data_IF_090346113514
#
_entry.id   IF_090346113514
#
_cell.length_a   1.000
_cell.length_b   1.000
_cell.length_c   1.000
_cell.angle_alpha   90.00
_cell.angle_beta   90.00
_cell.angle_gamma   90.00
#
_symmetry.space_group_name_H-M   'P 1'
#
loop_
_entity.id
_entity.type
_entity.pdbx_description
1 polymer ?
#
# COMPACT_ATOMS: atom_id res chain seq x y z
N UNK A 1 -19.42 -17.47 1.42
CA UNK A 1 -18.19 -17.97 2.16
C UNK A 1 -18.18 -16.98 3.36
N UNK A 2 -17.48 -17.56 4.42
CA UNK A 2 -17.51 -16.44 5.77
C UNK A 2 -16.06 -15.45 5.37
N UNK A 3 -16.66 -14.33 6.11
CA UNK A 3 -15.24 -13.09 5.36
C UNK A 3 -14.29 -13.58 6.05
N UNK A 4 -13.69 -14.20 7.38
CA UNK A 4 -12.84 -14.30 8.13
C UNK A 4 -12.21 -15.70 6.87
N UNK A 5 -12.83 -16.65 6.84
CA UNK A 5 -12.18 -17.91 5.63
C UNK A 5 -11.87 -17.14 4.50
N UNK A 6 -12.61 -16.19 3.92
CA UNK A 6 -12.20 -15.58 2.31
C UNK A 6 -10.70 -14.97 2.77
N UNK A 7 -10.68 -14.09 3.68
CA UNK A 7 -9.63 -13.23 4.36
C UNK A 7 -8.46 -14.07 4.96
N UNK A 8 -8.53 -15.39 5.03
CA UNK A 8 -7.62 -16.41 5.67
C UNK A 8 -6.80 -16.88 3.83
N UNK A 9 -7.69 -17.19 3.39
CA UNK A 9 -7.35 -17.63 1.81
C UNK A 9 -6.74 -16.65 1.05
N UNK A 10 -6.68 -15.25 1.04
CA UNK A 10 -6.17 -14.47 0.46
C UNK A 10 -4.87 -13.86 1.25
N UNK A 11 -4.67 -14.00 2.51
CA UNK A 11 -3.97 -13.99 3.51
C UNK A 11 -2.43 -14.64 3.19
N UNK A 12 -2.85 -15.89 3.12
CA UNK A 12 -2.11 -17.50 2.54
C UNK A 12 -1.48 -16.72 1.51
N UNK A 13 -2.67 -17.06 -0.19
CA UNK A 13 -1.80 -16.49 -0.80
C UNK A 13 -0.89 -15.52 -1.12
N UNK A 14 -1.24 -14.28 -0.59
CA UNK A 14 -0.12 -12.88 -0.58
C UNK A 14 0.64 -13.71 0.50
N UNK A 15 0.85 -14.36 1.32
CA UNK A 15 2.14 -15.39 2.01
C UNK A 15 3.20 -15.71 0.93
N UNK A 16 2.36 -17.01 0.16
CA UNK A 16 3.29 -17.62 -0.47
C UNK A 16 3.84 -17.23 -1.22
N UNK A 17 2.76 -16.32 -2.34
CA UNK A 17 2.94 -15.74 -3.51
C UNK A 17 4.17 -14.88 -3.23
N UNK A 18 4.26 -13.71 -2.11
CA UNK A 18 5.49 -13.22 -2.61
C UNK A 18 6.59 -13.68 -1.72
N UNK A 19 6.36 -14.65 -1.09
CA UNK A 19 7.49 -15.37 -0.86
C UNK A 19 8.37 -16.16 -1.35
N UNK A 20 7.80 -16.84 -2.68
CA UNK A 20 7.91 -17.44 -3.98
C UNK A 20 8.63 -16.47 -4.52
N UNK A 21 7.66 -15.42 -4.76
CA UNK A 21 8.43 -14.53 -5.61
C UNK A 21 9.64 -13.74 -5.63
N UNK A 22 9.87 -13.38 -3.91
CA UNK A 22 11.25 -13.04 -3.27
C UNK A 22 12.37 -14.19 -3.37
N UNK A 23 12.02 -15.44 -3.43
CA UNK A 23 12.86 -16.23 -3.29
C UNK A 23 13.54 -16.58 -4.75
N UNK A 24 12.71 -15.90 -6.10
CA UNK A 24 13.69 -15.94 -7.23
C UNK A 24 14.92 -15.52 -6.82
N UNK A 25 15.20 -14.22 -6.91
CA UNK A 25 16.78 -14.14 -6.39
C UNK A 25 18.11 -15.44 -6.30
N UNK A 26 17.13 -15.84 -5.14
CA UNK A 26 18.21 -16.74 -4.61
C UNK A 26 18.63 -17.85 -5.53
N UNK A 27 17.47 -18.47 -6.30
CA UNK A 27 17.92 -19.60 -7.29
C UNK A 27 18.13 -18.96 -7.86
N UNK A 28 17.91 -18.11 -8.93
CA UNK A 28 18.52 -17.78 -10.28
C UNK A 28 19.98 -17.13 -10.34
N UNK A 29 20.70 -17.32 -11.69
CA UNK A 29 21.57 -16.44 -11.81
C UNK A 29 21.16 -15.64 -12.98
N UNK A 30 20.28 -14.19 -12.90
CA UNK A 30 19.91 -13.24 -13.65
C UNK A 30 21.20 -12.23 -13.88
N UNK A 31 21.62 -11.93 -15.10
CA UNK A 31 22.36 -10.96 -15.48
C UNK A 31 21.27 -9.71 -14.83
N UNK A 32 22.66 -8.92 -14.45
CA UNK A 32 22.57 -7.38 -13.79
C UNK A 32 21.53 -6.69 -15.00
N UNK A 33 21.77 -6.98 -16.12
CA UNK A 33 20.82 -6.19 -16.92
C UNK A 33 18.71 -6.68 -16.61
N UNK A 34 19.05 -8.43 -16.70
CA UNK A 34 17.75 -8.61 -16.38
C UNK A 34 17.13 -8.31 -14.78
N UNK A 35 18.33 -7.89 -14.12
CA UNK A 35 17.22 -7.22 -12.40
C UNK A 35 17.27 -5.89 -12.78
N UNK A 36 17.95 -5.40 -13.60
CA UNK A 36 17.60 -3.88 -13.58
C UNK A 36 16.36 -3.91 -14.61
N UNK A 37 15.99 -4.48 -15.57
CA UNK A 37 14.92 -4.43 -16.20
C UNK A 37 13.70 -5.40 -15.48
N UNK A 38 13.54 -5.86 -14.46
CA UNK A 38 12.59 -6.56 -13.65
C UNK A 38 11.98 -5.29 -12.61
N UNK A 39 13.72 -4.63 -11.99
CA UNK A 39 13.19 -3.19 -11.36
C UNK A 39 12.49 -2.16 -11.75
N UNK A 40 13.06 -2.01 -12.95
CA UNK A 40 12.04 -1.12 -13.21
C UNK A 40 10.48 -1.43 -14.28
N UNK A 41 10.47 -2.74 -14.69
CA UNK A 41 8.85 -3.15 -14.53
C UNK A 41 8.54 -3.22 -13.09
N UNK A 42 8.91 -3.76 -12.10
CA UNK A 42 8.59 -3.61 -11.15
C UNK A 42 7.76 -1.72 -10.33
N UNK A 43 8.84 -1.02 -10.86
CA UNK A 43 8.71 -0.07 -10.51
C UNK A 43 7.10 0.48 -10.97
N UNK A 44 7.61 0.21 -12.54
CA UNK A 44 6.39 0.80 -13.76
C UNK A 44 4.96 -0.24 -13.00
N UNK A 45 5.07 -1.24 -12.86
CA UNK A 45 4.02 -1.92 -12.45
C UNK A 45 3.35 -1.33 -10.59
N UNK A 46 4.48 -1.06 -9.87
CA UNK A 46 3.67 -0.44 -8.73
C UNK A 46 3.13 1.04 -9.17
N UNK A 47 3.56 2.17 -9.51
CA UNK A 47 2.61 3.48 -10.21
C UNK A 47 1.78 3.09 -10.78
N UNK A 48 1.55 1.91 -11.80
CA UNK A 48 0.67 1.70 -12.78
C UNK A 48 -0.72 1.09 -11.75
N UNK A 49 -0.31 0.02 -10.92
CA UNK A 49 -1.42 -0.37 -9.63
C UNK A 49 -2.09 0.70 -8.93
N UNK A 50 -1.07 1.26 -8.94
CA UNK A 50 -1.39 2.70 -7.69
C UNK A 50 -2.72 3.64 -8.49
N UNK A 51 -2.26 4.61 -9.07
CA UNK A 51 -3.33 4.98 -10.44
C UNK A 51 -4.65 4.61 -10.84
N UNK A 52 -4.26 2.69 -11.28
CA UNK A 52 -5.34 2.86 -12.16
C UNK A 52 -6.30 2.38 -11.16
N UNK A 53 -5.94 1.24 -9.72
CA UNK A 53 -6.73 0.53 -9.08
C UNK A 53 -6.82 1.01 -7.41
N UNK A 54 -5.62 0.99 -6.60
CA UNK A 54 -5.98 1.70 -5.61
C UNK A 54 -6.13 2.66 -4.99
N UNK A 55 -5.90 3.96 -6.04
CA UNK A 55 -6.79 5.38 -5.85
C UNK A 55 -7.70 5.52 -6.11
N UNK A 56 -8.35 4.60 -7.39
CA UNK A 56 -9.86 4.83 -8.08
C UNK A 56 -10.61 4.23 -6.79
N UNK A 57 -10.67 2.99 -6.79
CA UNK A 57 -11.28 2.12 -5.77
C UNK A 57 -11.87 2.85 -4.24
N UNK A 58 -10.19 3.08 -3.90
CA UNK A 58 -10.28 4.02 -2.64
C UNK A 58 -11.26 5.04 -2.72
N UNK A 59 -11.61 5.80 -4.11
CA UNK A 59 -12.11 7.13 -3.57
C UNK A 59 -13.45 7.01 -3.94
N UNK A 60 -13.54 5.81 -5.22
CA UNK A 60 -14.88 5.00 -5.25
C UNK A 60 -15.48 4.22 -3.67
N UNK A 61 -14.93 3.94 -3.07
CA UNK A 61 -15.20 3.31 -1.33
C UNK A 61 -15.88 4.69 -0.59
N UNK A 62 -14.94 5.61 -0.79
CA UNK A 62 -15.15 6.44 -0.32
C UNK A 62 -16.97 7.33 -0.12
N UNK A 63 -17.10 7.33 -1.78
CA UNK A 63 -18.06 7.74 -2.35
C UNK A 63 -19.36 7.46 -2.13
N UNK A 64 -19.23 5.99 -2.37
CA UNK A 64 -20.46 4.99 -2.44
C UNK A 64 -21.08 4.99 -0.72
N UNK A 65 -20.09 5.20 0.28
CA UNK A 65 -20.10 4.77 1.79
C UNK A 65 -21.24 6.14 2.29
N UNK A 66 -21.10 7.48 1.50
CA UNK A 66 -22.27 8.56 1.98
C UNK A 66 -23.55 8.05 1.14
N UNK A 67 -23.55 7.62 0.28
CA UNK A 67 -24.66 7.26 -1.06
C UNK A 67 -25.59 6.60 0.37
N UNK A 68 -24.58 5.38 0.68
CA UNK A 68 -25.36 4.76 2.06
C UNK A 68 -25.58 5.49 2.96
N UNK A 69 -25.07 6.43 3.43
CA UNK A 69 -25.43 7.23 4.69
C UNK A 69 -26.64 8.30 4.58
N UNK A 70 -26.60 8.78 3.07
CA UNK A 70 -27.54 9.22 3.01
C UNK A 70 -28.88 8.72 2.98
N UNK A 71 -28.91 7.60 1.89
CA UNK A 71 -30.05 6.77 1.70
C UNK A 71 -30.86 6.56 3.61
N UNK A 72 -29.85 6.15 4.21
CA UNK A 72 -30.45 5.90 5.43
C UNK A 72 -31.10 6.64 6.25
N UNK A 73 -30.60 7.96 6.26
CA UNK A 73 -30.98 9.33 7.09
C UNK A 73 -32.35 9.72 6.15
N UNK A 74 -32.40 9.34 5.07
CA UNK A 74 -33.39 9.70 4.25
C UNK A 74 -34.67 8.35 4.29
N UNK A 75 -34.64 7.32 5.25
CA UNK A 75 -35.46 6.52 5.38
C UNK A 75 -35.95 6.56 6.68
N UNK A 76 -35.03 6.78 7.88
CA UNK A 76 -35.47 7.32 8.81
C UNK A 76 -36.18 8.49 9.02
N UNK A 77 -36.38 9.72 8.37
CA UNK A 77 -37.09 10.69 8.36
C UNK A 77 -38.30 10.61 7.61
N UNK A 78 -38.33 9.99 6.67
CA UNK A 78 -39.85 9.61 5.94
C UNK A 78 -40.03 8.07 6.38
N UNK A 79 -41.30 8.72 8.42
CA UNK A 79 -41.97 7.96 7.92
C UNK A 79 -43.16 7.53 6.78
N UNK A 80 -43.08 6.80 6.54
CA UNK A 80 -44.08 5.66 5.49
C UNK A 80 -45.71 5.86 6.40
N UNK A 81 -46.72 6.34 6.35
CA UNK A 81 -47.86 6.42 6.88
C UNK A 81 -47.84 4.65 6.80
N UNK A 82 -48.45 3.94 8.05
CA UNK A 82 -48.86 2.68 7.91
C UNK A 82 -50.63 3.12 6.85
N UNK A 83 -50.33 1.54 5.52
CA UNK A 83 -50.70 1.63 4.40
C UNK A 83 -52.12 1.38 5.10
N UNK A 84 -52.89 0.96 6.15
CA UNK A 84 -54.32 0.58 6.61
C UNK A 84 -55.22 1.23 6.64
N UNK A 85 -55.11 2.48 6.51
CA UNK A 85 -55.80 3.86 6.44
C UNK A 85 -56.15 4.88 5.51
N UNK A 86 -55.16 3.85 3.95
CA UNK A 86 -56.18 4.69 2.56
C UNK A 86 -56.85 4.09 1.99
N UNK A 87 -58.48 4.67 2.39
CA UNK A 87 -59.32 3.62 1.18
C UNK A 87 -60.06 4.71 0.42
N UNK A 88 -59.65 5.65 -0.39
CA UNK A 88 -59.86 6.61 -1.27
C UNK A 88 -59.02 6.77 -1.97
N UNK A 89 -59.10 6.60 -3.45
CA UNK A 89 -58.49 6.84 -4.39
C UNK A 89 -58.09 8.14 -5.03
N UNK A 90 -59.08 8.91 -4.42
CA UNK A 90 -59.05 10.71 -4.73
C UNK A 90 -57.94 11.91 -3.20
N UNK A 91 -57.12 10.50 -2.39
CA UNK A 91 -56.64 11.44 -1.03
C UNK A 91 -55.12 11.01 -1.41
N UNK A 92 -54.57 11.50 -2.45
CA UNK A 92 -53.17 11.70 -2.65
C UNK A 92 -52.94 12.99 -2.24
N UNK A 93 -52.10 13.82 -1.15
CA UNK A 93 -51.72 14.87 -0.77
C UNK A 93 -50.20 14.65 -1.68
N UNK A 94 -49.88 13.69 -1.60
CA UNK A 94 -48.05 13.30 -1.25
C UNK A 94 -47.17 13.78 -2.48
N UNK A 95 -47.61 13.90 -3.57
CA UNK A 95 -46.77 14.14 -4.96
C UNK A 95 -46.01 15.67 -4.66
N UNK A 96 -46.44 16.49 -4.45
CA UNK A 96 -46.14 17.71 -4.40
C UNK A 96 -45.85 18.39 -3.27
N UNK A 97 -46.14 18.09 -1.85
CA UNK A 97 -45.06 17.77 -1.02
C UNK A 97 -43.75 17.23 -0.66
N UNK A 98 -43.81 15.97 -0.95
CA UNK A 98 -43.07 15.19 -1.41
C UNK A 98 -41.95 15.88 -2.23
N UNK A 99 -42.24 16.43 -3.42
CA UNK A 99 -41.65 16.37 -4.57
C UNK A 99 -41.16 18.13 -4.29
N UNK A 100 -41.48 18.57 -3.38
CA UNK A 100 -41.26 20.17 -3.10
C UNK A 100 -40.21 20.31 -1.99
N UNK A 101 -40.79 18.89 -0.92
CA UNK A 101 -39.81 18.86 -0.01
C UNK A 101 -38.36 18.26 -0.61
N UNK A 102 -38.02 17.23 -1.38
CA UNK A 102 -36.64 16.82 -2.27
C UNK A 102 -36.57 17.99 -2.90
N UNK A 103 -37.43 18.96 -3.49
CA UNK A 103 -37.04 20.41 -4.39
C UNK A 103 -36.39 21.59 -3.75
N UNK A 104 -37.32 21.42 -2.67
CA UNK A 104 -36.75 22.54 -1.28
C UNK A 104 -35.55 22.14 -0.84
N UNK A 105 -35.24 21.46 -0.51
CA UNK A 105 -33.69 20.57 -0.19
C UNK A 105 -32.55 20.67 -1.71
N UNK A 106 -33.34 21.89 -2.29
CA UNK A 106 -32.55 21.68 -3.87
C UNK A 106 -30.66 21.83 -3.46
N UNK A 107 -30.59 21.96 -4.32
CA UNK A 107 -28.79 21.42 -4.74
C UNK A 107 -27.62 21.81 -4.10
N UNK A 108 -27.90 23.40 -3.58
CA UNK A 108 -27.61 24.30 -3.34
C UNK A 108 -26.88 24.21 -1.71
N UNK A 109 -26.39 22.87 -0.78
CA UNK A 109 -26.02 22.19 0.60
C UNK A 109 -25.32 21.34 0.21
N UNK A 110 -25.43 20.70 -0.95
CA UNK A 110 -24.57 19.54 -1.18
C UNK A 110 -22.73 20.09 -1.97
N UNK A 111 -23.16 21.51 -2.36
CA UNK A 111 -21.78 21.88 -2.96
C UNK A 111 -20.95 22.34 -1.91
N UNK A 112 -21.14 22.40 -0.61
CA UNK A 112 -20.05 23.10 0.61
C UNK A 112 -19.58 21.72 1.13
N UNK A 113 -20.36 20.52 1.28
CA UNK A 113 -20.48 19.24 1.46
C UNK A 113 -19.59 18.56 1.04
N UNK A 114 -19.75 18.40 -1.01
CA UNK A 114 -18.56 17.62 -1.41
C UNK A 114 -17.59 18.05 -1.79
N UNK A 115 -17.06 19.45 -1.19
CA UNK A 115 -15.38 19.91 -0.90
C UNK A 115 -14.85 18.99 0.28
N UNK A 116 -15.26 18.50 1.32
CA UNK A 116 -15.18 18.11 2.62
C UNK A 116 -14.43 16.69 2.14
N UNK A 117 -14.82 16.13 1.29
CA UNK A 117 -14.27 14.62 0.50
C UNK A 117 -13.25 14.61 0.00
N UNK A 118 -13.61 15.75 -1.18
CA UNK A 118 -12.26 15.68 -1.98
C UNK A 118 -11.09 16.15 -0.75
N UNK A 119 -11.12 17.40 -0.05
CA UNK A 119 -10.18 17.51 0.95
C UNK A 119 -9.71 16.16 1.54
N UNK A 120 -10.58 15.59 1.81
CA UNK A 120 -10.15 14.50 2.93
C UNK A 120 -9.42 12.96 1.94
N UNK A 121 -9.97 12.74 1.23
CA UNK A 121 -9.70 12.13 -0.17
C UNK A 121 -7.96 12.53 -0.09
N UNK A 122 -7.75 13.82 -0.07
CA UNK A 122 -6.76 14.69 -0.75
C UNK A 122 -5.71 14.52 0.45
N UNK A 123 -6.16 15.04 1.60
CA UNK A 123 -5.65 14.62 3.04
C UNK A 123 -5.07 13.57 3.02
N UNK A 124 -5.35 12.37 2.80
CA UNK A 124 -5.64 10.83 3.17
C UNK A 124 -4.21 10.66 2.51
N UNK A 125 -4.51 11.10 0.97
CA UNK A 125 -3.39 10.87 0.17
C UNK A 125 -1.73 11.31 0.64
N UNK A 126 -2.24 12.36 0.77
CA UNK A 126 -1.14 13.64 1.22
C UNK A 126 0.03 12.33 2.51
N UNK A 127 -1.19 12.40 3.33
CA UNK A 127 -0.76 11.66 5.13
C UNK A 127 0.08 10.15 4.77
N UNK A 128 -0.53 9.82 3.91
CA UNK A 128 -0.46 8.28 3.73
C UNK A 128 0.82 8.16 2.31
N UNK A 129 1.13 8.98 1.71
CA UNK A 129 2.07 9.05 0.77
C UNK A 129 3.29 9.55 1.32
N UNK A 130 3.48 11.03 2.29
CA UNK A 130 4.39 11.54 3.30
C UNK A 130 4.84 10.27 3.96
N UNK A 131 4.08 9.75 5.04
CA UNK A 131 4.16 8.86 5.56
C UNK A 131 5.58 7.42 5.22
N UNK A 132 4.88 6.95 3.70
CA UNK A 132 5.31 5.54 3.28
C UNK A 132 6.69 6.32 2.65
N UNK A 133 6.67 7.46 2.14
CA UNK A 133 7.91 8.11 1.81
C UNK A 133 8.73 9.05 2.85
N UNK A 134 8.44 8.74 3.77
CA UNK A 134 9.35 8.89 5.14
C UNK A 134 9.81 7.55 5.78
N UNK A 135 8.74 6.70 5.44
CA UNK A 135 9.34 5.12 5.48
C UNK A 135 10.33 4.51 4.74
N UNK A 136 10.52 4.83 3.32
CA UNK A 136 11.47 4.69 1.89
C UNK A 136 12.97 5.11 2.52
N UNK A 137 12.57 6.45 3.05
CA UNK A 137 14.11 7.68 3.21
C UNK A 137 14.57 7.28 4.27
N UNK A 138 13.67 6.87 5.52
CA UNK A 138 14.50 6.10 6.76
C UNK A 138 15.18 4.59 6.20
N UNK A 139 14.59 4.21 5.31
CA UNK A 139 15.44 2.59 4.33
C UNK A 139 16.38 3.31 3.54
N UNK A 140 16.38 4.18 3.01
CA UNK A 140 17.41 4.47 1.97
C UNK A 140 18.39 5.54 2.55
N UNK A 141 18.57 5.91 3.29
CA UNK A 141 19.26 7.19 3.82
C UNK A 141 20.76 6.31 4.47
N UNK A 142 20.76 4.90 4.19
CA UNK A 142 22.06 4.19 4.49
C UNK A 142 22.33 3.85 3.07
N UNK A 143 21.78 3.96 1.87
CA UNK A 143 22.05 3.13 0.66
C UNK A 143 23.57 4.09 0.46
N UNK A 144 23.92 4.88 0.87
CA UNK A 144 25.13 5.62 0.52
C UNK A 144 26.35 5.49 1.43
N UNK A 145 26.93 4.19 1.02
CA UNK A 145 28.78 4.15 1.61
C UNK A 145 29.44 4.75 0.53
N UNK A 146 30.29 4.93 0.43
CA UNK A 146 31.23 5.88 -0.79
C UNK A 146 31.45 5.42 -1.65
N UNK A 147 30.68 4.84 -3.05
CA UNK A 147 31.04 4.10 -3.96
C UNK A 147 32.05 4.99 -4.21
N UNK A 148 33.80 3.89 -4.55
CA UNK A 148 34.69 4.23 -5.23
C UNK A 148 34.55 4.39 -6.38
N UNK A 149 34.33 5.89 -7.17
CA UNK A 149 33.89 6.11 -8.71
C UNK A 149 35.50 5.27 -9.33
N UNK A 150 35.07 3.98 -9.77
CA UNK A 150 35.85 3.28 -10.88
C UNK A 150 35.59 4.60 -12.14
N UNK A 151 36.78 5.56 -12.26
CA UNK A 151 36.89 6.31 -13.00
C UNK A 151 37.39 6.14 -14.36
N UNK A 152 36.09 5.96 -15.11
CA UNK A 152 36.64 5.34 -16.68
C UNK A 152 37.12 6.74 -17.50
N UNK A 153 38.41 6.22 -17.21
CA UNK A 153 39.11 7.16 -17.97
C UNK A 153 39.69 6.26 -19.59
N UNK A 154 39.17 5.63 -20.22
CA UNK A 154 39.63 5.24 -20.95
C UNK A 154 38.93 5.83 -22.23
N UNK A 155 39.83 6.42 -23.21
CA UNK A 155 40.38 7.30 -24.49
C UNK A 155 41.92 8.07 -24.50
N UNK A 156 43.22 7.24 -24.94
CA UNK A 156 43.82 8.03 -25.76
C UNK A 156 45.34 7.97 -25.24
N UNK A 157 45.93 7.56 -26.26
CA UNK A 157 47.56 7.84 -26.12
C UNK A 157 48.46 7.24 -25.29
N UNK A 158 49.22 5.30 -26.12
CA UNK A 158 50.28 5.88 -26.71
C UNK A 158 51.29 6.36 -25.80
N UNK A 159 52.32 5.63 -25.52
CA UNK A 159 54.06 5.58 -25.92
C UNK A 159 54.91 6.00 -24.37
N UNK A 160 55.94 4.87 -24.58
CA UNK A 160 57.13 5.66 -23.96
C UNK A 160 57.45 4.93 -22.26
N UNK A 161 58.58 4.30 -22.59
CA UNK A 161 59.87 3.69 -21.51
C UNK A 161 60.06 5.14 -20.44
N UNK A 162 60.20 4.43 -19.02
CA UNK A 162 61.61 4.82 -18.43
C UNK A 162 61.63 5.18 -16.69
N UNK A 163 62.27 4.37 -16.27
CA UNK A 163 62.50 4.34 -14.56
C UNK A 163 62.31 5.91 -13.87
N UNK A 164 62.58 5.19 -12.88
CA UNK A 164 62.93 5.42 -11.30
C UNK A 164 62.49 6.23 -10.39
N UNK A 165 61.88 6.64 -9.22
CA UNK A 165 62.98 6.34 -8.01
C UNK A 165 62.30 6.00 -6.75
N UNK A 166 63.28 5.75 -5.40
CA UNK A 166 62.64 4.96 -4.58
C UNK A 166 62.62 6.57 -3.18
N UNK A 167 61.44 6.80 -2.88
CA UNK A 167 61.46 6.92 -1.45
C UNK A 167 60.30 6.21 -0.18
N UNK A 168 61.19 6.76 0.88
CA UNK A 168 60.31 5.43 2.10
C UNK A 168 60.07 6.68 3.35
N UNK A 169 58.61 6.14 3.70
CA UNK A 169 58.09 6.65 4.69
C UNK A 169 57.46 5.37 5.33
N UNK A 170 57.32 5.02 6.09
CA UNK A 170 56.14 4.33 7.28
C UNK A 170 55.76 4.89 8.36
N UNK A 171 54.17 4.84 7.76
CA UNK A 171 53.61 5.30 9.12
C UNK A 171 52.11 4.58 8.90
N UNK A 172 52.24 3.65 10.15
CA UNK A 172 50.78 3.21 10.88
C UNK A 172 49.51 2.95 9.40
N UNK A 173 49.63 1.60 8.80
CA UNK A 173 48.21 1.25 8.41
C UNK A 173 47.06 0.87 9.77
N UNK A 174 46.46 1.52 10.36
CA UNK A 174 45.65 1.76 10.72
C UNK A 174 44.21 0.93 10.17
N UNK A 175 44.51 -0.88 10.24
CA UNK A 175 42.79 -1.10 9.51
C UNK A 175 41.98 -0.37 10.62
N UNK A 176 41.44 0.56 10.18
CA UNK A 176 40.15 0.83 10.09
C UNK A 176 39.49 -0.37 9.50
N UNK A 177 39.22 -1.52 9.70
CA UNK A 177 37.88 -2.27 9.87
C UNK A 177 36.51 -1.84 10.47
N UNK A 178 36.01 -0.35 9.47
CA UNK A 178 34.72 -0.08 9.54
C UNK A 178 34.01 -1.52 9.77
N UNK A 179 33.82 -1.36 10.99
CA UNK A 179 32.49 -2.49 11.52
C UNK A 179 30.98 -2.70 10.40
N UNK A 180 31.44 -2.87 9.40
CA UNK A 180 30.21 -2.62 7.77
C UNK A 180 29.20 -3.82 9.00
N UNK A 181 28.60 -3.45 9.53
CA UNK A 181 27.06 -4.31 10.14
C UNK A 181 26.27 -3.73 9.02
N UNK A 182 25.89 -5.22 8.59
CA UNK A 182 24.79 -4.93 7.59
C UNK A 182 23.87 -4.66 8.07
N UNK A 183 22.94 -3.34 7.75
CA UNK A 183 21.92 -2.47 8.32
C UNK A 183 21.07 -3.10 7.92
N UNK A 184 20.26 -3.39 8.62
CA UNK A 184 18.70 -4.51 8.60
C UNK A 184 17.90 -3.49 8.45
N UNK A 185 17.74 -2.10 8.09
CA UNK A 185 17.40 -1.13 7.97
C UNK A 185 16.26 -1.29 6.73
N UNK A 186 17.03 -1.69 5.31
CA UNK A 186 16.18 -1.40 4.21
C UNK A 186 14.21 -2.69 4.74
N UNK A 187 14.88 -3.74 5.59
CA UNK A 187 14.06 -4.51 5.65
C UNK A 187 12.61 -3.80 6.72
N UNK A 188 12.98 -3.01 7.43
CA UNK A 188 12.25 -2.41 8.65
C UNK A 188 11.10 -1.68 7.82
N UNK A 189 11.74 -0.70 7.03
CA UNK A 189 10.71 0.34 6.26
C UNK A 189 10.03 -0.48 4.92
N UNK A 190 10.44 -1.90 4.59
CA UNK A 190 9.62 -2.68 3.74
C UNK A 190 8.61 -3.83 3.93
N UNK A 191 8.87 -3.89 5.68
CA UNK A 191 7.89 -4.87 6.54
C UNK A 191 6.39 -3.81 7.27
N UNK A 192 6.90 -2.46 7.38
CA UNK A 192 5.81 -1.69 7.66
C UNK A 192 5.09 -1.25 6.37
N UNK A 193 5.43 -0.95 5.13
CA UNK A 193 5.08 -0.91 3.97
C UNK A 193 4.16 -2.32 3.77
N UNK A 194 4.25 -3.03 3.71
CA UNK A 194 4.04 -4.80 3.89
C UNK A 194 2.67 -4.87 5.09
N UNK A 195 2.78 -4.09 5.94
CA UNK A 195 1.76 -4.20 7.04
C UNK A 195 0.60 -3.49 6.60
N UNK A 196 0.89 -2.38 5.79
CA UNK A 196 0.24 -1.43 5.43
C UNK A 196 -0.88 -2.18 4.64
N UNK A 197 -0.19 -2.79 3.60
CA UNK A 197 -1.17 -4.22 2.29
C UNK A 197 -2.36 -4.48 3.21
N UNK A 198 -1.43 -5.44 4.08
CA UNK A 198 -2.48 -5.95 5.36
C UNK A 198 -3.54 -5.47 6.15
N UNK A 199 -3.33 -3.97 6.44
CA UNK A 199 -4.79 -3.03 6.74
C UNK A 199 -5.08 -2.85 5.48
N UNK A 200 -5.33 -2.58 4.46
CA UNK A 200 -5.71 -2.01 3.25
C UNK A 200 -7.05 -3.58 2.49
N UNK A 201 -6.14 -4.71 2.70
CA UNK A 201 -6.90 -6.03 2.23
C UNK A 201 -7.80 -6.18 4.16
N UNK A 202 -7.43 -6.08 4.92
CA UNK A 202 -8.35 -6.29 6.45
C UNK A 202 -9.44 -5.91 6.16
N UNK A 203 -9.30 -4.31 6.00
CA UNK A 203 -10.01 -3.20 5.58
C UNK A 203 -11.24 -3.67 4.82
N UNK A 204 -11.10 -4.49 3.49
CA UNK A 204 -12.13 -4.83 2.52
C UNK A 204 -12.58 -6.25 2.73
N UNK A 205 -12.07 -6.95 4.00
CA UNK A 205 -12.38 -8.04 4.24
C UNK A 205 -14.22 -8.36 4.27
N UNK A 206 -14.99 -7.60 4.16
CA UNK A 206 -16.39 -7.57 4.52
C UNK A 206 -17.14 -7.82 2.91
N UNK A 207 -16.09 -7.18 2.02
CA UNK A 207 -16.69 -6.98 0.75
C UNK A 207 -16.02 -7.23 -0.21
N UNK A 208 -16.56 -9.31 -0.48
CA UNK A 208 -15.56 -10.06 -1.29
C UNK A 208 -14.84 -9.38 -2.80
N UNK A 209 -15.62 -8.76 -3.60
CA UNK A 209 -15.72 -8.21 -4.78
C UNK A 209 -14.40 -7.20 -4.36
N UNK A 210 -14.23 -6.46 -3.67
CA UNK A 210 -13.16 -5.15 -3.67
C UNK A 210 -12.38 -6.13 -2.54
N UNK A 211 -12.07 -7.04 -1.82
CA UNK A 211 -10.62 -7.91 -1.36
C UNK A 211 -10.21 -8.27 -2.52
N UNK A 212 -10.88 -9.13 -3.59
CA UNK A 212 -10.31 -9.45 -4.56
C UNK A 212 -9.22 -8.27 -5.20
N UNK A 213 -9.91 -7.35 -5.61
CA UNK A 213 -9.25 -6.18 -6.64
C UNK A 213 -8.32 -5.66 -5.70
N UNK A 214 -8.29 -5.33 -4.65
CA UNK A 214 -7.19 -4.97 -3.54
C UNK A 214 -6.07 -6.15 -3.48
N UNK A 215 -6.24 -7.17 -3.13
CA UNK A 215 -5.70 -8.43 -3.11
C UNK A 215 -5.04 -8.34 -4.22
N UNK A 216 -5.06 -8.36 -5.43
CA UNK A 216 -4.64 -8.33 -6.90
C UNK A 216 -3.91 -7.31 -6.91
N UNK A 217 -4.52 -6.13 -6.74
CA UNK A 217 -3.47 -4.92 -6.83
C UNK A 217 -2.37 -4.83 -5.71
N UNK A 218 -2.68 -5.00 -4.58
CA UNK A 218 -1.72 -5.53 -4.09
C UNK A 218 -0.11 -7.03 -4.20
N UNK A 219 -0.86 -7.74 -4.58
CA UNK A 219 -0.09 -8.81 -5.00
C UNK A 219 0.65 -8.46 -6.46
N UNK A 220 0.14 -7.76 -7.25
CA UNK A 220 0.94 -7.22 -8.34
C UNK A 220 1.99 -6.50 -8.59
N UNK A 221 2.22 -5.95 -6.72
CA UNK A 221 3.06 -5.24 -6.79
C UNK A 221 3.90 -5.41 -5.41
N UNK A 222 3.41 -6.11 -4.96
CA UNK A 222 4.34 -7.18 -3.74
C UNK A 222 4.88 -8.05 -4.70
N UNK A 223 5.01 -8.61 -4.67
CA UNK A 223 6.10 -9.80 -6.25
C UNK A 223 7.04 -8.86 -6.40
N UNK A 224 6.89 -8.36 -7.34
CA UNK A 224 7.88 -7.00 -7.63
C UNK A 224 9.10 -6.31 -6.19
N UNK A 225 8.72 -5.91 -5.14
CA UNK A 225 8.88 -5.69 -4.08
C UNK A 225 9.62 -6.65 -3.20
N UNK A 226 9.35 -8.02 -2.95
CA UNK A 226 9.72 -8.80 -2.44
C UNK A 226 11.04 -9.39 -3.74
N UNK A 227 11.12 -9.56 -4.51
CA UNK A 227 12.08 -9.71 -5.79
C UNK A 227 13.37 -9.06 -5.57
N UNK A 228 13.02 -7.56 -5.38
CA UNK A 228 13.75 -5.92 -5.01
C UNK A 228 14.45 -6.43 -4.14
N UNK A 229 13.88 -6.96 -2.32
CA UNK A 229 14.14 -6.71 -1.56
C UNK A 229 15.28 -7.82 -1.48
N UNK A 230 15.28 -8.93 -1.87
CA UNK A 230 15.97 -10.43 -1.77
C UNK A 230 17.13 -9.72 -2.97
N UNK A 231 17.35 -9.26 -3.79
CA UNK A 231 18.15 -8.96 -5.16
C UNK A 231 19.55 -7.66 -3.86
N UNK A 232 18.60 -6.88 -3.75
CA UNK A 232 19.37 -5.62 -2.71
C UNK A 232 20.48 -6.53 -1.47
N UNK A 233 19.40 -7.24 -0.79
CA UNK A 233 20.03 -7.70 0.50
C UNK A 233 21.47 -9.12 0.04
N UNK A 234 20.92 -9.70 -1.19
CA UNK A 234 21.91 -10.88 -1.90
C UNK A 234 23.58 -9.24 -2.54
N UNK A 235 23.08 -7.93 -2.90
CA UNK A 235 24.08 -7.32 -3.36
C UNK A 235 24.70 -6.67 -2.19
N UNK A 236 23.82 -6.63 -1.18
CA UNK A 236 24.56 -6.54 -0.04
C UNK A 236 25.19 -7.38 0.96
N UNK A 237 25.93 -8.29 0.35
CA UNK A 237 26.30 -9.76 1.13
C UNK A 237 25.95 -10.12 2.00
N UNK A 238 24.66 -10.25 2.13
CA UNK A 238 23.88 -11.10 3.24
C UNK A 238 23.87 -12.63 3.01
N UNK A 239 24.23 -13.55 4.21
CA UNK A 239 24.39 -14.67 4.28
C UNK A 239 22.59 -14.76 3.44
N UNK A 240 22.45 -16.30 2.82
CA UNK A 240 21.30 -16.90 1.92
C UNK A 240 20.48 -17.11 3.36
N UNK A 241 20.49 -17.28 4.42
CA UNK A 241 19.78 -17.93 5.31
C UNK A 241 19.26 -16.60 6.20
N UNK A 242 19.88 -15.64 6.26
CA UNK A 242 19.39 -14.17 7.07
C UNK A 242 18.36 -13.67 5.78
N UNK A 243 18.76 -13.73 4.65
CA UNK A 243 17.76 -12.72 3.38
C UNK A 243 16.89 -13.67 3.80
N UNK A 244 16.73 -15.13 3.34
CA UNK A 244 15.33 -15.61 4.06
C UNK A 244 14.44 -15.51 5.25
N UNK A 245 14.99 -15.27 6.25
CA UNK A 245 14.46 -14.25 7.27
C UNK A 245 13.66 -13.08 6.64
N UNK A 246 14.71 -12.21 6.38
CA UNK A 246 13.72 -11.17 6.31
C UNK A 246 12.87 -10.71 5.28
N UNK A 247 12.79 -11.71 4.30
CA UNK A 247 11.78 -12.61 3.23
C UNK A 247 10.94 -12.66 4.16
N UNK A 248 10.98 -13.79 4.62
CA UNK A 248 9.51 -14.39 5.61
C UNK A 248 8.97 -13.14 6.63
N UNK A 249 9.65 -12.24 7.07
CA UNK A 249 9.75 -11.39 8.13
C UNK A 249 8.36 -10.62 7.22
N UNK A 250 8.79 -10.13 6.35
CA UNK A 250 8.38 -9.21 4.93
C UNK A 250 6.87 -9.63 4.25
N UNK A 251 6.98 -10.95 3.67
CA UNK A 251 5.74 -11.83 3.57
C UNK A 251 4.73 -11.95 4.46
N UNK A 252 5.26 -12.36 5.73
CA UNK A 252 4.13 -12.21 7.08
C UNK A 252 3.32 -10.91 7.60
N UNK A 253 4.26 -10.00 7.15
CA UNK A 253 3.92 -8.58 7.81
C UNK A 253 2.48 -8.12 7.22
N UNK A 254 1.85 -8.68 6.10
CA UNK A 254 0.57 -7.79 5.29
C UNK A 254 -0.54 -9.12 5.97
N UNK A 255 -0.35 -10.56 5.83
CA UNK A 255 -1.14 -11.34 6.69
C UNK A 255 -1.59 -11.04 7.93
N UNK A 256 -0.49 -10.58 8.62
CA UNK A 256 -0.60 -10.02 10.24
C UNK A 256 -1.28 -8.72 10.02
N UNK A 257 -0.83 -7.62 8.88
CA UNK A 257 -1.93 -6.83 9.50
C UNK A 257 -3.28 -6.84 9.10
N UNK A 258 -3.81 -7.57 7.93
CA UNK A 258 -4.78 -8.10 7.53
C UNK A 258 -5.75 -8.68 8.52
N UNK A 259 -5.14 -9.66 9.33
CA UNK A 259 -5.57 -10.19 10.64
C UNK A 259 -5.91 -9.34 11.50
N UNK A 260 -4.97 -8.49 12.12
CA UNK A 260 -5.34 -7.14 13.17
C UNK A 260 -6.20 -6.37 12.43
N UNK A 261 -6.21 -6.05 11.42
CA UNK A 261 -7.28 -5.14 10.88
C UNK A 261 -9.00 -5.65 11.17
N UNK A 262 -9.03 -7.22 10.66
CA UNK A 262 -10.17 -7.67 10.84
C UNK A 262 -10.33 -7.88 12.09
N UNK A 263 -9.82 -8.25 12.68
CA UNK A 263 -10.05 -8.27 14.34
C UNK A 263 -9.88 -6.89 15.07
N UNK A 264 -10.22 -6.23 14.45
CA UNK A 264 -9.79 -4.96 15.22
C UNK A 264 -11.60 -4.63 14.92
N UNK A 265 -11.38 -4.38 13.27
CA UNK A 265 -12.74 -3.80 13.10
C UNK A 265 -14.37 -4.58 13.51
N UNK A 266 -13.91 -6.20 13.44
CA UNK A 266 -14.95 -6.99 13.96
C UNK A 266 -15.20 -6.54 16.03
N UNK A 267 -14.11 -6.48 16.56
CA UNK A 267 -14.44 -5.71 17.95
C UNK A 267 -14.85 -4.04 18.13
N UNK A 268 -14.31 -3.35 17.14
CA UNK A 268 -14.86 -2.16 17.05
C UNK A 268 -16.56 -1.89 16.35
N UNK A 269 -16.81 -2.79 15.34
CA UNK A 269 -18.25 -3.10 14.83
C UNK A 269 -19.37 -3.21 16.09
N UNK A 270 -18.66 -4.10 17.17
CA UNK A 270 -19.53 -4.92 18.46
C UNK A 270 -19.78 -3.28 18.73
N UNK A 271 -19.27 -2.34 18.80
CA UNK A 271 -19.43 -1.18 19.67
C UNK A 271 -19.89 -0.08 19.27
N UNK A 272 -21.04 0.01 18.82
CA UNK A 272 -21.97 1.15 17.98
C UNK A 272 -22.00 1.91 17.05
N UNK A 273 -20.85 1.37 16.02
CA UNK A 273 -20.58 1.85 14.89
C UNK A 273 -21.48 1.80 13.83
N UNK A 274 -21.69 3.15 12.85
CA UNK A 274 -22.63 2.61 11.49
C UNK A 274 -22.14 2.02 10.55
N UNK A 275 -22.71 0.65 9.74
CA UNK A 275 -22.27 0.12 8.77
C UNK A 275 -21.96 1.48 7.63
N UNK A 276 -22.42 2.75 7.53
CA UNK A 276 -21.82 3.54 6.51
C UNK A 276 -20.25 3.93 6.89
N UNK A 277 -20.58 4.59 8.39
CA UNK A 277 -18.89 4.95 8.67
C UNK A 277 -17.82 3.69 8.79
N UNK A 278 -17.96 2.50 8.76
CA UNK A 278 -17.21 1.65 8.46
C UNK A 278 -16.63 1.34 7.01
N UNK A 279 -17.64 1.38 5.83
CA UNK A 279 -17.16 1.65 4.71
C UNK A 279 -16.65 2.86 3.91
N UNK A 280 -17.09 4.23 4.76
CA UNK A 280 -15.73 5.55 5.01
C UNK A 280 -14.36 4.89 5.58
N UNK A 281 -14.18 4.50 6.38
CA UNK A 281 -13.23 4.10 7.24
C UNK A 281 -12.43 2.88 6.14
N UNK A 282 -12.99 2.12 5.78
CA UNK A 282 -12.34 1.41 4.30
C UNK A 282 -11.72 2.07 3.41
N UNK A 283 -12.59 3.00 2.77
CA UNK A 283 -12.00 4.09 1.73
C UNK A 283 -10.86 4.61 2.01
N UNK A 284 -11.04 5.57 3.39
CA UNK A 284 -9.98 6.45 4.11
C UNK A 284 -8.21 5.61 4.42
N UNK A 285 -8.99 3.81 4.76
CA UNK A 285 -7.36 3.41 4.81
C UNK A 285 -7.16 2.89 3.48
N UNK A 286 -7.49 2.69 2.37
CA UNK A 286 -7.10 1.82 1.23
C UNK A 286 -6.96 3.01 0.47
N UNK A 287 -6.73 4.65 1.00
CA UNK A 287 -6.52 5.50 0.28
C UNK A 287 -5.16 6.19 1.22
N UNK A 288 -5.12 5.93 2.12
CA UNK A 288 -4.09 6.31 3.22
C UNK A 288 -2.94 5.07 2.71
N UNK A 289 -2.95 3.56 2.53
CA UNK A 289 -2.48 2.21 2.22
C UNK A 289 -1.91 2.28 1.16
N UNK A 290 -2.26 3.94 -0.09
CA UNK A 290 -1.72 3.94 -1.44
C UNK A 290 -0.77 4.21 -1.57
N UNK A 291 0.41 3.30 -1.55
CA UNK A 291 1.95 2.73 -1.97
C UNK A 291 2.64 3.72 -1.89
#
# INVERSE_FOLDING_TARGET
MEPFIWLLILSAAMLFGSYIAGSLPLTTKLSENKIRLFNALGAGLLIGTSLMVVIPEGVETIYNSRLTSVATTLHSDIAIPEWSSINNQDDWPVEKDVFQSLSKRSPSDHETERGGEHTAIGLSLIIGFSLMYIIDQVSSLHLHGPVASTEYTELGAVGGNLEREEEHVEEVQHVHRINNQPSITPTVGLIVHAAADGIALGASATHPQLSMVVFVAIMLHKAPASFALTSVLLAAGLSRTTIRKHLLLFSFAAPVGALLTFFALYFFSSSTTSAASLEYWTGVLLVFSGV
#
